data_IF_508771552300
#
_entry.id   IF_508771552300
#
_cell.length_a   1.000
_cell.length_b   1.000
_cell.length_c   1.000
_cell.angle_alpha   90.00
_cell.angle_beta   90.00
_cell.angle_gamma   90.00
#
_symmetry.space_group_name_H-M   'P 1'
#
loop_
_entity.id
_entity.type
_entity.pdbx_description
1 polymer ?
#
# COMPACT_ATOMS: atom_id res chain seq x y z
N UNK A 1 -22.32 -18.82 41.70
CA UNK A 1 -21.94 -19.26 40.25
C UNK A 1 -22.56 -18.41 39.00
N UNK A 2 -22.58 -16.94 38.76
CA UNK A 2 -22.90 -16.52 37.97
C UNK A 2 -22.29 -15.03 36.90
N UNK A 3 -20.63 -15.65 37.17
CA UNK A 3 -19.33 -14.87 36.94
C UNK A 3 -19.91 -15.15 34.98
N UNK A 4 -20.18 -16.27 34.28
CA UNK A 4 -19.89 -16.42 33.16
C UNK A 4 -21.02 -15.88 31.98
N UNK A 5 -22.33 -15.28 32.36
CA UNK A 5 -22.90 -14.71 31.44
C UNK A 5 -22.79 -12.93 31.49
N UNK A 6 -22.53 -12.33 32.42
CA UNK A 6 -22.02 -10.95 32.53
C UNK A 6 -20.66 -10.99 31.71
N UNK A 7 -19.71 -11.83 32.01
CA UNK A 7 -18.57 -11.67 31.34
C UNK A 7 -18.68 -11.76 29.73
N UNK A 8 -19.48 -12.89 29.30
CA UNK A 8 -19.66 -12.84 27.79
C UNK A 8 -20.34 -11.71 27.21
N UNK A 9 -21.58 -11.23 27.96
CA UNK A 9 -21.89 -10.03 27.63
C UNK A 9 -21.18 -8.77 27.19
N UNK A 10 -20.17 -8.63 28.65
CA UNK A 10 -19.68 -7.44 28.51
C UNK A 10 -17.99 -7.83 27.41
N UNK A 11 -17.72 -8.79 27.56
CA UNK A 11 -16.88 -9.35 26.32
C UNK A 11 -17.36 -9.00 24.45
N UNK A 12 -18.80 -9.65 24.46
CA UNK A 12 -19.46 -9.28 23.00
C UNK A 12 -19.35 -7.84 22.84
N UNK A 13 -20.08 -6.89 23.89
CA UNK A 13 -20.22 -5.44 23.54
C UNK A 13 -18.63 -4.99 23.36
N UNK A 14 -18.20 -5.27 24.55
CA UNK A 14 -16.14 -5.11 23.98
C UNK A 14 -16.02 -4.91 22.74
N UNK A 15 -16.10 -6.56 22.11
CA UNK A 15 -15.34 -6.77 20.36
C UNK A 15 -16.13 -6.09 20.03
N UNK A 16 -17.59 -5.33 19.84
CA UNK A 16 -18.56 -4.90 19.17
C UNK A 16 -17.78 -3.62 19.06
N UNK A 17 -17.94 -2.94 20.39
CA UNK A 17 -17.54 -1.50 19.97
C UNK A 17 -15.85 -0.96 19.66
N UNK A 18 -14.88 -2.29 20.04
CA UNK A 18 -13.45 -2.02 19.27
C UNK A 18 -14.04 -2.47 17.42
N UNK A 19 -14.19 -3.84 17.06
CA UNK A 19 -14.82 -3.71 15.85
C UNK A 19 -15.84 -2.50 15.69
N UNK A 20 -16.59 -1.80 15.57
CA UNK A 20 -17.36 -0.36 15.28
C UNK A 20 -15.76 0.65 15.77
N UNK A 21 -15.02 0.81 16.60
CA UNK A 21 -13.80 1.93 16.58
C UNK A 21 -12.80 1.27 15.43
N UNK A 22 -12.19 0.40 15.13
CA UNK A 22 -12.02 0.27 14.10
C UNK A 22 -12.10 0.53 12.82
N UNK A 23 -13.34 0.38 12.78
CA UNK A 23 -14.13 0.54 11.25
C UNK A 23 -14.29 2.08 10.85
N UNK A 24 -14.61 2.48 11.81
CA UNK A 24 -14.16 3.91 12.03
C UNK A 24 -12.97 4.95 12.03
N UNK A 25 -11.94 4.26 12.53
CA UNK A 25 -10.82 4.66 12.16
C UNK A 25 -10.07 4.47 10.98
N UNK A 26 -10.46 3.09 10.31
CA UNK A 26 -10.03 2.73 9.03
C UNK A 26 -10.70 3.95 7.84
N UNK A 27 -12.14 4.53 8.56
CA UNK A 27 -12.96 5.47 7.63
C UNK A 27 -12.32 6.51 7.81
N UNK A 28 -12.06 7.30 8.95
CA UNK A 28 -11.29 8.33 9.07
C UNK A 28 -10.01 8.93 7.90
N UNK A 29 -9.15 7.73 8.97
CA UNK A 29 -8.11 7.38 8.19
C UNK A 29 -8.30 7.79 6.52
N UNK A 30 -9.13 7.15 6.10
CA UNK A 30 -9.29 7.16 4.46
C UNK A 30 -9.53 8.96 4.35
N UNK A 31 -10.07 9.66 4.95
CA UNK A 31 -10.69 10.71 4.55
C UNK A 31 -10.27 11.71 5.31
N UNK A 32 -9.46 11.66 5.81
CA UNK A 32 -9.14 13.03 6.99
C UNK A 32 -7.91 13.27 5.79
N UNK A 33 -6.78 12.54 5.00
CA UNK A 33 -6.14 13.28 4.48
C UNK A 33 -6.53 13.84 3.04
N UNK A 34 -7.83 13.93 2.61
CA UNK A 34 -8.59 14.76 1.70
C UNK A 34 -8.97 15.94 2.15
N UNK A 35 -9.66 15.85 3.61
CA UNK A 35 -10.22 17.05 4.51
C UNK A 35 -9.21 18.37 4.74
N UNK A 36 -7.52 17.42 4.88
CA UNK A 36 -6.51 18.26 5.46
C UNK A 36 -6.08 18.92 4.01
N UNK A 37 -6.24 19.06 3.06
CA UNK A 37 -5.89 18.94 1.85
C UNK A 37 -6.84 20.01 1.31
N UNK A 38 -8.44 20.66 2.14
CA UNK A 38 -9.43 21.09 1.36
C UNK A 38 -8.82 22.87 2.02
N UNK A 39 -8.16 23.45 3.58
CA UNK A 39 -7.75 24.07 3.82
C UNK A 39 -6.85 24.99 2.92
N UNK A 40 -5.68 24.31 2.61
CA UNK A 40 -4.38 24.90 1.95
C UNK A 40 -5.23 25.30 0.33
N UNK A 41 -5.85 24.61 -0.42
CA UNK A 41 -6.85 24.90 -1.21
C UNK A 41 -7.62 26.11 -1.56
N UNK A 42 -8.80 26.17 0.10
CA UNK A 42 -9.47 27.36 0.23
C UNK A 42 -8.84 28.84 0.18
N UNK A 43 -7.44 28.13 1.21
CA UNK A 43 -6.15 29.82 1.10
C UNK A 43 -6.28 30.29 -0.06
N UNK A 44 -6.09 29.31 -1.12
CA UNK A 44 -5.61 29.74 -2.41
C UNK A 44 -6.73 30.24 -3.30
N UNK A 45 -7.80 29.31 -3.12
CA UNK A 45 -9.24 29.91 -3.71
C UNK A 45 -9.27 31.25 -3.58
N UNK A 46 -9.13 31.33 -2.00
CA UNK A 46 -9.70 33.26 -1.40
C UNK A 46 -8.36 33.98 -1.77
N UNK A 47 -7.44 33.52 -2.08
CA UNK A 47 -6.12 34.40 -2.32
C UNK A 47 -6.22 34.89 -3.74
N UNK A 48 -6.38 33.69 -4.82
CA UNK A 48 -7.06 34.15 -6.27
C UNK A 48 -7.50 34.84 -6.51
N UNK A 49 -9.11 34.41 -5.64
CA UNK A 49 -10.51 35.48 -6.31
C UNK A 49 -10.09 36.60 -5.38
N UNK A 50 -10.05 37.12 -4.53
CA UNK A 50 -10.11 38.52 -3.63
C UNK A 50 -8.96 39.45 -3.74
N UNK A 51 -7.58 38.28 -3.99
CA UNK A 51 -6.39 39.66 -4.37
C UNK A 51 -5.60 39.53 -5.78
N UNK A 52 -5.82 38.68 -6.53
CA UNK A 52 -5.81 38.93 -7.85
C UNK A 52 -6.53 39.19 -8.96
N UNK A 53 -8.29 39.07 -8.59
CA UNK A 53 -9.16 39.35 -9.34
C UNK A 53 -9.44 37.88 -10.39
N UNK A 54 -9.06 37.42 -10.12
CA UNK A 54 -9.34 36.10 -10.96
C UNK A 54 -10.80 35.76 -10.78
N UNK A 55 -11.46 34.98 -12.24
CA UNK A 55 -13.00 34.99 -12.16
C UNK A 55 -12.96 33.96 -11.40
N UNK A 56 -14.20 33.26 -10.62
CA UNK A 56 -14.01 32.18 -10.10
C UNK A 56 -14.17 31.03 -10.41
N UNK A 57 -14.12 30.75 -11.92
CA UNK A 57 -13.48 29.31 -12.36
C UNK A 57 -12.77 29.56 -12.46
N UNK A 58 -11.55 30.26 -12.44
CA UNK A 58 -9.84 29.98 -12.56
C UNK A 58 -9.50 29.91 -10.96
N UNK A 59 -10.24 31.06 -9.92
CA UNK A 59 -9.78 30.65 -8.54
C UNK A 59 -10.00 29.09 -8.45
N UNK A 60 -11.35 28.53 -8.97
CA UNK A 60 -11.13 26.90 -8.30
C UNK A 60 -10.08 25.94 -9.23
N UNK A 61 -9.94 26.72 -10.20
CA UNK A 61 -8.61 25.80 -11.07
C UNK A 61 -7.34 26.10 -10.44
N UNK A 62 -7.35 26.85 -9.79
CA UNK A 62 -5.74 27.74 -9.43
C UNK A 62 -5.49 26.30 -8.18
N UNK A 63 -7.17 26.71 -7.16
CA UNK A 63 -7.12 26.22 -5.87
C UNK A 63 -7.01 24.50 -5.95
N UNK A 64 -7.50 24.20 -7.06
CA UNK A 64 -7.42 22.45 -7.34
C UNK A 64 -5.44 21.96 -7.72
N UNK A 65 -5.34 22.99 -8.65
CA UNK A 65 -4.19 22.55 -9.30
C UNK A 65 -3.20 22.50 -8.61
N UNK A 66 -2.71 24.04 -7.63
CA UNK A 66 -1.70 23.85 -6.68
C UNK A 66 -1.89 22.71 -5.55
N UNK A 67 -3.15 22.15 -4.80
CA UNK A 67 -2.89 21.47 -3.77
C UNK A 67 -2.89 19.67 -4.88
N UNK A 68 -3.37 19.53 -5.78
CA UNK A 68 -2.85 18.51 -6.57
C UNK A 68 -1.69 18.12 -6.73
N UNK A 69 -1.27 19.21 -6.99
CA UNK A 69 0.56 19.24 -7.53
C UNK A 69 1.07 19.42 -5.84
N UNK A 70 0.91 19.55 -4.71
CA UNK A 70 1.18 19.61 -3.73
C UNK A 70 1.20 17.85 -3.28
N UNK A 71 0.43 17.57 -3.01
CA UNK A 71 0.02 16.02 -2.86
C UNK A 71 0.50 15.29 -4.00
N UNK A 72 0.77 14.98 -5.28
CA UNK A 72 1.59 14.39 -5.96
C UNK A 72 2.73 14.66 -5.91
N UNK A 73 3.42 15.90 -5.83
CA UNK A 73 4.84 16.00 -5.36
C UNK A 73 5.25 15.02 -4.10
N UNK A 74 4.49 15.37 -3.25
CA UNK A 74 5.19 14.62 -1.65
C UNK A 74 5.10 13.19 -2.10
N UNK A 75 3.99 12.70 -2.56
CA UNK A 75 3.58 11.07 -2.76
C UNK A 75 4.48 10.94 -4.05
N UNK A 76 5.43 11.28 -4.91
CA UNK A 76 6.38 10.73 -5.85
C UNK A 76 7.66 10.79 -5.04
N UNK A 77 7.64 11.95 -4.38
CA UNK A 77 9.02 12.18 -3.43
C UNK A 77 9.15 11.21 -2.25
N UNK A 78 7.80 10.51 -1.87
CA UNK A 78 8.25 9.30 -0.82
C UNK A 78 8.11 8.33 -1.96
N UNK A 79 7.40 7.79 -2.98
CA UNK A 79 8.01 6.43 -3.72
C UNK A 79 9.12 6.46 -4.07
N UNK A 80 9.88 7.44 -4.57
CA UNK A 80 11.83 7.68 -5.04
C UNK A 80 12.54 7.45 -4.20
N UNK A 81 11.98 7.69 -2.76
CA UNK A 81 12.37 7.90 -1.55
C UNK A 81 12.55 6.01 -1.39
N UNK A 82 11.39 5.53 -1.02
CA UNK A 82 11.42 4.02 -0.76
C UNK A 82 11.93 3.24 -1.79
N UNK A 83 11.52 3.31 -3.04
CA UNK A 83 12.35 2.39 -4.28
C UNK A 83 13.85 2.30 -4.00
N UNK A 84 14.29 3.82 -3.95
CA UNK A 84 15.81 3.73 -3.28
C UNK A 84 16.73 3.12 -2.13
N UNK A 85 15.48 2.84 -0.98
CA UNK A 85 15.77 1.91 -0.65
C UNK A 85 15.71 0.40 -0.45
N UNK A 86 14.72 0.27 -1.09
CA UNK A 86 14.55 -1.10 -1.57
C UNK A 86 15.35 -1.53 -2.50
N UNK A 87 15.87 -0.69 -3.32
CA UNK A 87 16.85 -1.34 -4.56
C UNK A 87 18.36 -0.86 -4.57
N UNK A 88 19.25 -1.64 -4.13
CA UNK A 88 20.26 -1.05 -3.96
C UNK A 88 21.82 -0.46 -4.92
N UNK A 89 20.93 -1.19 -6.26
CA UNK A 89 21.67 -0.89 -7.41
C UNK A 89 21.52 0.35 -8.03
N UNK A 90 23.01 1.21 -8.38
CA UNK A 90 22.99 2.87 -8.61
C UNK A 90 22.04 2.53 -10.22
N UNK A 91 21.89 1.64 -10.69
CA UNK A 91 21.61 2.16 -11.98
C UNK A 91 20.14 1.93 -11.99
N UNK A 92 19.20 1.93 -10.85
CA UNK A 92 17.67 1.30 -11.33
C UNK A 92 17.31 2.43 -10.53
N UNK A 93 18.20 3.68 -9.76
CA UNK A 93 17.90 4.73 -8.58
C UNK A 93 17.09 5.70 -9.34
N UNK A 94 16.02 6.19 -8.63
CA UNK A 94 14.46 6.96 -8.86
C UNK A 94 15.37 8.30 -8.48
N UNK A 95 14.94 9.27 -9.53
CA UNK A 95 15.57 10.52 -9.08
C UNK A 95 15.07 11.33 -7.70
N UNK A 96 15.05 11.28 -6.81
CA UNK A 96 14.46 11.33 -5.57
C UNK A 96 15.03 12.81 -5.08
N UNK A 97 16.29 13.12 -5.34
CA UNK A 97 16.71 14.77 -5.29
C UNK A 97 15.94 15.12 -6.24
N UNK A 98 15.42 15.03 -7.59
CA UNK A 98 14.68 16.08 -8.22
C UNK A 98 13.30 15.58 -7.60
N UNK A 99 13.12 15.07 -7.39
CA UNK A 99 11.13 15.00 -6.65
C UNK A 99 11.24 15.98 -5.22
N UNK A 100 12.00 15.70 -4.73
CA UNK A 100 11.99 16.83 -3.06
C UNK A 100 12.36 18.25 -3.68
N UNK A 101 13.68 18.65 -4.70
CA UNK A 101 13.78 19.54 -5.32
C UNK A 101 12.54 20.45 -5.63
N UNK A 102 11.74 19.82 -6.43
CA UNK A 102 10.60 20.23 -6.85
C UNK A 102 9.42 20.38 -5.59
N UNK A 103 9.14 19.42 -4.79
CA UNK A 103 8.35 19.38 -4.02
C UNK A 103 8.82 20.91 -3.36
N UNK A 104 9.89 21.20 -2.81
CA UNK A 104 10.45 22.19 -1.84
C UNK A 104 10.16 23.35 -3.08
N UNK A 105 10.47 23.75 -4.41
CA UNK A 105 10.28 24.93 -4.59
C UNK A 105 8.71 25.04 -4.57
N UNK A 106 7.40 24.37 -4.56
CA UNK A 106 6.14 24.33 -4.93
C UNK A 106 6.07 24.81 -3.35
N UNK A 107 6.48 23.80 -2.18
CA UNK A 107 6.05 25.18 -0.81
C UNK A 107 7.04 26.47 -1.12
N UNK A 108 7.71 26.76 -1.87
CA UNK A 108 8.25 28.00 -1.69
C UNK A 108 7.42 28.76 -2.21
N UNK A 109 7.29 28.39 -3.62
CA UNK A 109 5.71 29.50 -4.35
C UNK A 109 4.77 29.59 -3.82
N UNK A 110 3.99 28.58 -3.32
CA UNK A 110 2.58 28.77 -2.46
C UNK A 110 3.13 28.93 -1.00
N UNK A 111 3.61 29.31 -0.38
CA UNK A 111 4.08 29.78 0.98
C UNK A 111 4.26 31.49 0.53
N UNK A 112 4.83 32.28 -0.88
CA UNK A 112 5.36 32.86 -1.22
C UNK A 112 3.81 33.91 -1.73
N UNK A 113 3.15 33.46 -2.42
CA UNK A 113 1.86 33.62 -2.80
C UNK A 113 1.23 34.12 -1.60
N UNK A 114 0.25 33.06 -0.72
CA UNK A 114 -0.25 33.35 0.01
C UNK A 114 0.21 33.62 1.55
N UNK A 115 1.78 34.33 1.46
CA UNK A 115 2.02 35.42 2.90
C UNK A 115 2.25 36.85 2.25
N UNK A 116 2.27 36.75 0.83
CA UNK A 116 2.94 37.82 0.29
C UNK A 116 1.48 38.68 0.17
N UNK A 117 0.22 38.13 -0.51
CA UNK A 117 -0.98 38.41 -0.40
C UNK A 117 -1.66 38.74 0.42
N UNK A 118 -1.22 38.11 1.76
CA UNK A 118 -2.00 38.87 3.27
C UNK A 118 -1.06 40.05 3.68
N UNK A 119 0.22 40.10 3.33
CA UNK A 119 0.69 41.08 3.86
C UNK A 119 0.42 42.44 3.03
N UNK A 120 0.38 41.85 1.77
CA UNK A 120 -0.41 43.11 0.44
C UNK A 120 -1.57 43.95 1.07
N UNK A 121 -2.61 42.80 1.39
CA UNK A 121 -4.15 42.52 2.07
C UNK A 121 -3.61 43.91 3.12
N UNK A 122 -2.40 43.96 4.14
CA UNK A 122 -2.68 45.09 5.19
C UNK A 122 -3.29 44.78 6.04
N UNK A 123 -4.66 43.85 6.05
CA UNK A 123 -5.48 44.13 7.08
C UNK A 123 -5.56 42.83 8.34
N UNK A 124 -4.68 41.72 8.12
CA UNK A 124 -4.58 40.84 9.35
C UNK A 124 -3.48 41.15 10.34
N UNK A 125 -3.14 40.81 11.76
CA UNK A 125 -1.66 41.33 12.03
C UNK A 125 -1.30 39.52 11.66
N UNK A 126 0.60 40.28 11.97
CA UNK A 126 1.37 39.01 11.72
C UNK A 126 1.02 37.95 11.68
N UNK A 127 0.76 37.29 13.38
CA UNK A 127 0.48 36.05 13.82
C UNK A 127 -0.49 35.33 12.77
N UNK A 128 -1.73 36.42 12.23
CA UNK A 128 -2.26 35.63 11.72
C UNK A 128 -1.89 35.11 10.22
N UNK A 129 -1.03 36.31 9.77
CA UNK A 129 -0.56 35.61 8.00
C UNK A 129 0.67 34.83 8.45
N UNK A 130 1.24 34.79 10.05
CA UNK A 130 2.08 33.37 9.74
C UNK A 130 1.44 32.04 10.07
N UNK A 131 -0.34 31.47 10.67
CA UNK A 131 -0.82 30.83 10.66
C UNK A 131 -1.72 30.32 9.61
N UNK A 132 -1.94 31.19 8.54
CA UNK A 132 -2.14 30.71 7.07
C UNK A 132 -0.68 30.04 6.18
N UNK A 133 0.23 30.71 6.61
CA UNK A 133 1.20 30.03 5.81
C UNK A 133 1.92 28.67 6.70
N UNK A 134 1.11 28.67 7.73
CA UNK A 134 1.20 27.03 8.48
C UNK A 134 0.60 26.13 7.80
N UNK A 135 -1.15 26.67 7.77
CA UNK A 135 -2.50 25.85 7.34
C UNK A 135 -1.68 25.32 5.81
N UNK A 136 -0.68 26.52 4.84
CA UNK A 136 -0.42 26.22 3.75
C UNK A 136 0.24 24.89 3.13
N UNK A 137 0.96 24.29 4.68
CA UNK A 137 2.00 23.38 4.85
C UNK A 137 0.68 21.86 5.14
N UNK A 138 -0.51 22.05 5.25
CA UNK A 138 -1.39 21.16 5.68
C UNK A 138 -1.55 20.07 4.25
N UNK A 139 -0.90 20.49 3.23
CA UNK A 139 -0.56 19.56 2.00
C UNK A 139 0.42 18.54 2.35
N UNK A 140 1.78 19.10 3.09
CA UNK A 140 2.46 17.90 3.26
C UNK A 140 1.62 16.63 4.16
N UNK A 141 1.41 16.61 5.02
CA UNK A 141 0.90 15.62 5.97
C UNK A 141 0.03 15.05 5.35
N UNK A 142 -0.99 15.51 4.44
CA UNK A 142 -1.85 14.94 3.64
C UNK A 142 -1.55 14.16 2.57
N UNK A 143 -0.15 14.63 1.80
CA UNK A 143 0.36 13.53 0.83
C UNK A 143 1.02 12.51 1.22
N UNK A 144 1.86 12.66 2.76
CA UNK A 144 2.54 11.66 3.45
C UNK A 144 1.27 10.78 3.77
N UNK A 145 0.56 10.77 4.11
CA UNK A 145 -0.73 9.88 4.52
C UNK A 145 -0.82 9.44 3.51
N UNK A 146 -1.57 10.01 2.46
CA UNK A 146 -2.49 9.10 0.88
C UNK A 146 -1.07 8.16 0.44
N UNK A 147 0.44 8.86 0.70
CA UNK A 147 1.61 7.64 0.20
C UNK A 147 1.71 6.80 1.02
N UNK A 148 1.65 6.96 2.06
CA UNK A 148 2.13 5.53 2.75
C UNK A 148 0.26 4.69 3.01
N UNK A 149 -0.29 5.34 2.71
CA UNK A 149 -1.69 4.36 2.96
C UNK A 149 -1.61 3.59 1.61
N UNK A 150 -1.59 4.59 -0.10
CA UNK A 150 -1.70 3.57 -1.07
C UNK A 150 -0.20 2.63 -0.72
N UNK A 151 0.64 2.65 -0.53
CA UNK A 151 1.62 1.60 -0.21
C UNK A 151 1.33 0.42 0.50
N UNK A 152 0.55 0.60 1.77
CA UNK A 152 -0.02 0.04 2.90
C UNK A 152 -0.75 -0.39 2.15
N UNK A 153 -1.74 -0.48 1.23
CA UNK A 153 -2.56 -0.94 0.34
C UNK A 153 -1.57 -1.95 -0.70
N UNK A 154 -1.34 -1.60 -1.38
CA UNK A 154 -0.02 -2.35 -2.24
C UNK A 154 0.24 -3.34 -1.68
N UNK A 155 1.10 -3.41 -0.44
CA UNK A 155 1.74 -4.27 0.34
C UNK A 155 0.94 -5.50 0.90
N UNK A 156 -0.12 -4.87 1.05
CA UNK A 156 -1.12 -5.93 1.70
C UNK A 156 -1.77 -6.23 0.81
N UNK A 157 -1.89 -6.20 -0.54
CA UNK A 157 -1.91 -7.40 -1.58
C UNK A 157 -1.48 -8.04 -2.44
N UNK A 158 0.12 -7.38 -2.64
CA UNK A 158 1.22 -8.63 -3.22
C UNK A 158 1.00 -9.59 -1.79
N UNK A 159 1.12 -9.55 -0.61
CA UNK A 159 0.90 -10.46 0.38
C UNK A 159 -0.17 -11.65 0.47
N UNK A 160 -1.38 -10.93 0.03
CA UNK A 160 -2.47 -12.08 -0.68
C UNK A 160 -2.60 -12.49 -1.51
N UNK A 161 -2.15 -12.11 -2.85
CA UNK A 161 -1.99 -12.93 -4.21
C UNK A 161 -0.44 -13.69 -3.47
N UNK A 162 0.20 -13.29 -3.09
CA UNK A 162 1.67 -14.67 -2.66
C UNK A 162 1.08 -15.58 -1.56
N UNK A 163 0.12 -15.44 -0.88
CA UNK A 163 -0.44 -16.36 -0.01
C UNK A 163 -1.14 -17.22 -0.79
N UNK A 164 -2.03 -16.90 -1.49
CA UNK A 164 -3.06 -17.52 -2.65
C UNK A 164 -1.71 -18.72 -3.30
N UNK A 165 -1.01 -18.01 -4.06
CA UNK A 165 -0.10 -18.55 -4.99
C UNK A 165 0.35 -19.66 -4.55
N UNK A 166 0.89 -19.87 -3.00
CA UNK A 166 1.38 -20.75 -2.41
C UNK A 166 0.31 -21.86 -1.87
N UNK A 167 -0.81 -21.13 -1.75
CA UNK A 167 -1.90 -22.26 -1.56
C UNK A 167 -2.53 -23.48 -2.58
N UNK A 168 -1.95 -22.58 -3.92
CA UNK A 168 -2.32 -23.23 -5.16
C UNK A 168 -1.09 -24.24 -5.71
N UNK A 169 0.16 -23.88 -5.52
CA UNK A 169 1.16 -24.46 -5.38
C UNK A 169 0.44 -25.85 -4.56
N UNK A 170 0.90 -25.76 -3.33
CA UNK A 170 0.52 -26.63 -1.99
C UNK A 170 -0.30 -27.68 -2.83
N UNK A 171 -1.76 -27.12 -3.24
CA UNK A 171 -3.03 -27.87 -3.77
C UNK A 171 -2.40 -29.01 -4.78
N UNK A 172 -1.45 -28.19 -5.56
CA UNK A 172 -0.99 -29.17 -7.13
C UNK A 172 -0.17 -30.05 -6.42
N UNK A 173 0.94 -29.80 -6.01
CA UNK A 173 1.78 -30.35 -5.24
C UNK A 173 1.11 -31.90 -4.63
N UNK A 174 -0.07 -31.48 -3.88
CA UNK A 174 -1.25 -32.45 -3.19
C UNK A 174 -2.02 -32.76 -4.34
N UNK A 175 -1.65 -33.14 -5.77
CA UNK A 175 -2.69 -34.23 -6.45
C UNK A 175 -2.35 -35.91 -5.97
N UNK A 176 -3.36 -36.16 -5.72
CA UNK A 176 -3.46 -37.76 -5.08
C UNK A 176 -2.83 -38.75 -6.23
N UNK A 177 -1.64 -39.35 -6.08
CA UNK A 177 -1.04 -39.98 -6.77
C UNK A 177 -1.80 -40.95 -7.43
N UNK A 178 -2.47 -41.34 -8.54
CA UNK A 178 -3.49 -42.10 -8.59
C UNK A 178 -2.70 -43.57 -8.85
N UNK A 179 -2.72 -44.35 -8.43
CA UNK A 179 -1.91 -45.82 -9.33
C UNK A 179 -2.80 -45.60 -10.30
N UNK A 180 -1.85 -46.04 -11.36
CA UNK A 180 -2.34 -46.28 -13.07
C UNK A 180 -2.60 -48.12 -12.71
N UNK A 181 -4.34 -48.38 -12.79
CA UNK A 181 -4.89 -49.33 -12.38
C UNK A 181 -4.29 -50.43 -13.14
N UNK A 182 -3.28 -51.44 -12.60
CA UNK A 182 -2.56 -52.60 -13.54
C UNK A 182 -3.51 -53.31 -14.00
N UNK A 183 -3.51 -53.18 -15.55
CA UNK A 183 -4.90 -54.33 -16.33
C UNK A 183 -4.24 -55.57 -15.47
N UNK A 184 -5.70 -55.69 -14.77
CA UNK A 184 -6.00 -57.14 -14.25
C UNK A 184 -5.60 -58.43 -14.78
N UNK A 185 -4.93 -58.55 -15.41
CA UNK A 185 -4.50 -60.40 -15.63
C UNK A 185 -5.71 -61.22 -15.29
N UNK A 186 -6.24 -61.42 -15.96
CA UNK A 186 -7.71 -62.78 -16.03
C UNK A 186 -6.75 -63.95 -15.87
N UNK A 187 -6.33 -64.56 -14.98
CA UNK A 187 -6.00 -65.80 -14.73
C UNK A 187 -6.78 -66.80 -15.23
N UNK A 188 -6.40 -67.04 -16.69
CA UNK A 188 -6.52 -68.19 -17.30
C UNK A 188 -6.41 -69.57 -16.48
N UNK A 189 -6.63 -70.06 -15.80
CA UNK A 189 -6.24 -71.50 -15.35
C UNK A 189 -6.51 -72.50 -16.47
N UNK A 190 -5.47 -73.40 -17.09
CA UNK A 190 -5.15 -74.29 -17.37
C UNK A 190 -3.90 -74.75 -17.62
N UNK A 191 -3.08 -75.51 -17.29
CA UNK A 191 -1.83 -76.37 -17.38
C UNK A 191 -0.87 -76.86 -16.31
N UNK A 192 -0.54 -78.50 -16.28
CA UNK A 192 0.55 -78.60 -15.71
C UNK A 192 1.49 -79.19 -16.28
N UNK A 193 2.65 -77.94 -15.60
CA UNK A 193 4.20 -77.61 -16.91
C UNK A 193 5.33 -77.28 -15.79
N UNK A 194 5.71 -78.40 -15.53
CA UNK A 194 7.37 -78.40 -15.42
C UNK A 194 8.29 -77.41 -14.63
N UNK A 195 8.65 -78.10 -13.55
CA UNK A 195 9.80 -77.07 -12.65
C UNK A 195 11.10 -77.33 -13.57
N UNK A 196 11.61 -75.55 -13.76
CA UNK A 196 12.67 -75.12 -14.25
C UNK A 196 13.59 -74.22 -13.09
N UNK A 197 14.76 -74.71 -12.47
CA UNK A 197 15.89 -74.15 -11.56
C UNK A 197 16.20 -72.60 -12.71
N UNK A 198 16.78 -70.98 -11.93
CA UNK A 198 17.73 -70.84 -11.73
C UNK A 198 17.94 -69.60 -11.29
N UNK A 199 18.74 -69.24 -10.43
CA UNK A 199 19.09 -67.85 -10.06
C UNK A 199 20.35 -67.48 -10.38
N UNK A 200 20.48 -66.05 -10.71
CA UNK A 200 21.71 -64.96 -10.99
C UNK A 200 21.04 -63.55 -10.57
N UNK A 201 21.47 -62.83 -10.15
CA UNK A 201 23.06 -62.40 -9.96
C UNK A 201 22.55 -60.90 -10.38
N UNK A 202 23.01 -59.60 -9.59
CA UNK A 202 23.86 -58.17 -9.93
C UNK A 202 23.17 -57.39 -10.27
N UNK A 203 23.98 -56.24 -9.35
CA UNK A 203 23.64 -55.08 -10.22
C UNK A 203 23.55 -54.15 -9.14
N UNK A 204 24.89 -53.90 -8.12
CA UNK A 204 25.65 -52.46 -7.32
C UNK A 204 25.84 -51.70 -8.56
N UNK A 205 25.79 -50.22 -8.27
CA UNK A 205 26.22 -49.18 -8.24
C UNK A 205 25.06 -47.65 -8.26
N UNK A 206 25.78 -47.09 -7.38
CA UNK A 206 26.71 -46.23 -6.35
C UNK A 206 27.01 -44.83 -7.06
N UNK A 207 26.49 -43.66 -6.43
CA UNK A 207 27.61 -42.50 -6.60
C UNK A 207 26.50 -41.38 -6.72
N UNK A 208 26.00 -40.17 -5.78
CA UNK A 208 26.85 -39.84 -5.11
C UNK A 208 27.79 -38.57 -5.83
N UNK A 209 26.97 -36.94 -5.45
CA UNK A 209 28.08 -35.77 -5.50
C UNK A 209 27.31 -34.70 -5.45
N UNK A 210 27.28 -33.88 -5.07
CA UNK A 210 28.06 -32.68 -3.95
C UNK A 210 28.35 -31.76 -4.74
N UNK A 211 27.93 -30.42 -4.57
CA UNK A 211 28.73 -29.43 -4.40
C UNK A 211 28.64 -28.62 -4.93
N UNK A 212 27.99 -27.26 -6.15
CA UNK A 212 28.84 -26.27 -5.04
C UNK A 212 27.43 -25.02 -4.30
#
# INVERSE_FOLDING_TARGET
MNTNILEKIFRTLSDTINGAERSLLDLLSAIVPYTTASIPAYLTYTHTYEYMDFPVNIAWLAAFTVEVLGVTAVSTSIRFWQWNTTHSNKADRAPFVLAVSTYLFYIVVVLSVNVILEVYAGVRAPAVIWAIGLFSLLSIPSGVLISVRAQFGEMLEDKRLKAEQRRQERQQIRRPWTPQATPTMSADTDGPGTLEEQPQRGGLFRRGKQRS
#
